data_IF_882856856438
#
_entry.id   IF_882856856438
#
_cell.length_a   1.000
_cell.length_b   1.000
_cell.length_c   1.000
_cell.angle_alpha   90.00
_cell.angle_beta   90.00
_cell.angle_gamma   90.00
#
_symmetry.space_group_name_H-M   'P 1'
#
loop_
_entity.id
_entity.type
_entity.pdbx_description
1 polymer ?
#
# COMPACT_ATOMS: atom_id res chain seq x y z
N UNK A 1 22.18 -39.24 -0.51
CA UNK A 1 21.77 -38.05 0.05
C UNK A 1 22.57 -36.85 -0.94
N UNK A 2 23.61 -36.63 -1.04
CA UNK A 2 23.61 -35.43 -2.01
C UNK A 2 22.66 -34.97 -3.57
N UNK A 3 21.97 -35.85 -3.72
CA UNK A 3 20.65 -35.21 -4.12
C UNK A 3 19.65 -34.74 -3.59
N UNK A 4 19.27 -35.67 -2.26
CA UNK A 4 18.40 -34.83 -1.55
C UNK A 4 18.76 -33.07 -1.11
N UNK A 5 19.95 -33.46 -0.73
CA UNK A 5 20.46 -31.58 -0.37
C UNK A 5 20.48 -30.59 -1.52
N UNK A 6 20.24 -31.56 -2.47
CA UNK A 6 20.35 -30.51 -4.15
C UNK A 6 18.96 -29.95 -4.10
N UNK A 7 17.80 -31.11 -3.44
CA UNK A 7 16.34 -30.51 -4.26
C UNK A 7 15.58 -29.74 -3.07
N UNK A 8 16.40 -29.69 -1.81
CA UNK A 8 16.19 -29.11 -0.66
C UNK A 8 16.35 -27.49 -0.84
N UNK A 9 17.60 -27.15 -1.84
CA UNK A 9 18.37 -26.05 -2.04
C UNK A 9 17.30 -24.99 -2.95
N UNK A 10 16.80 -26.22 -3.91
CA UNK A 10 16.54 -25.80 -5.10
C UNK A 10 14.31 -25.50 -4.63
N UNK A 11 14.19 -25.77 -3.90
CA UNK A 11 12.80 -25.97 -3.19
C UNK A 11 12.80 -24.45 -2.62
N UNK A 12 13.98 -23.92 -1.94
CA UNK A 12 14.24 -23.11 -0.66
C UNK A 12 14.15 -21.86 -2.07
N UNK A 13 14.95 -22.35 -2.87
CA UNK A 13 15.43 -21.34 -3.47
C UNK A 13 13.62 -20.24 -4.31
N UNK A 14 12.94 -21.89 -5.22
CA UNK A 14 11.71 -21.16 -5.73
C UNK A 14 10.61 -20.61 -4.40
N UNK A 15 10.49 -20.32 -3.12
CA UNK A 15 9.81 -20.13 -2.22
C UNK A 15 10.32 -18.44 -2.29
N UNK A 16 11.71 -18.55 -2.45
CA UNK A 16 12.24 -16.76 -2.73
C UNK A 16 12.29 -15.80 -3.72
N UNK A 17 11.24 -16.73 -4.53
CA UNK A 17 10.68 -16.09 -6.05
C UNK A 17 9.31 -15.67 -6.20
N UNK A 18 8.58 -16.51 -5.04
CA UNK A 18 6.96 -16.36 -4.98
C UNK A 18 6.44 -15.01 -4.39
N UNK A 19 7.42 -14.36 -4.16
CA UNK A 19 7.43 -13.01 -3.26
C UNK A 19 7.19 -11.95 -4.45
N UNK A 20 7.02 -12.06 -5.41
CA UNK A 20 6.81 -10.65 -6.89
C UNK A 20 5.32 -10.63 -7.08
N UNK A 21 4.33 -9.81 -5.28
CA UNK A 21 3.64 -9.19 -5.77
C UNK A 21 3.14 -8.11 -3.77
N UNK A 22 4.09 -7.64 -3.47
CA UNK A 22 4.19 -6.28 -3.09
C UNK A 22 2.95 -5.09 -2.98
N UNK A 23 1.64 -5.83 -2.74
CA UNK A 23 1.21 -4.58 -2.28
C UNK A 23 0.28 -3.74 -3.97
N UNK A 24 -1.05 -3.02 -3.39
CA UNK A 24 -1.15 -2.16 -4.51
C UNK A 24 0.19 -1.05 -4.96
N UNK A 25 1.21 -1.54 -4.95
CA UNK A 25 2.25 -0.24 -5.55
C UNK A 25 2.50 -0.61 -7.00
N UNK A 26 2.32 -0.09 -8.09
CA UNK A 26 2.98 -0.50 -9.32
C UNK A 26 4.34 -0.85 -9.34
N UNK A 27 5.32 -0.74 -8.40
CA UNK A 27 6.60 -0.89 -8.29
C UNK A 27 6.93 -1.08 -6.86
N UNK A 28 7.52 -1.70 -6.40
CA UNK A 28 7.88 -1.65 -5.25
C UNK A 28 9.88 -1.76 -5.17
N UNK A 29 9.52 -0.90 -5.03
CA UNK A 29 11.31 -0.19 -4.83
C UNK A 29 12.35 -0.45 -3.42
N UNK A 30 13.35 -1.52 -3.82
CA UNK A 30 13.75 -2.39 -3.23
C UNK A 30 14.31 -2.03 -1.51
N UNK A 31 14.64 -0.72 -1.15
CA UNK A 31 15.52 0.14 -0.13
C UNK A 31 14.33 1.27 0.41
N UNK A 32 14.02 2.02 -0.71
CA UNK A 32 12.35 2.52 -0.21
C UNK A 32 11.56 2.61 -1.53
N UNK A 33 10.23 3.22 -0.93
CA UNK A 33 9.84 3.64 -2.00
C UNK A 33 8.34 4.15 -1.52
N UNK A 34 8.61 5.41 -2.46
CA UNK A 34 7.47 6.20 -2.19
C UNK A 34 6.54 6.51 -3.40
N UNK A 35 5.59 6.14 -3.89
CA UNK A 35 4.53 6.29 -4.97
C UNK A 35 3.22 6.33 -4.54
N UNK A 36 2.61 7.19 -5.34
CA UNK A 36 1.20 7.74 -5.40
C UNK A 36 0.75 6.69 -6.40
N UNK A 37 -0.51 6.29 -6.35
CA UNK A 37 -1.28 5.59 -7.35
C UNK A 37 -2.60 5.61 -7.25
N UNK A 38 -3.22 6.47 -8.40
CA UNK A 38 -4.74 7.01 -8.56
C UNK A 38 -5.65 5.29 -8.67
N UNK A 39 -6.51 5.21 -7.40
CA UNK A 39 -7.24 4.27 -7.15
C UNK A 39 -8.69 4.52 -7.83
N UNK A 40 -9.45 5.37 -7.86
CA UNK A 40 -10.51 5.77 -8.45
C UNK A 40 -10.99 7.29 -8.57
N UNK A 41 -11.87 7.19 -9.81
CA UNK A 41 -12.17 9.08 -10.15
C UNK A 41 -13.32 9.05 -10.55
N UNK A 42 -13.92 9.83 -9.86
CA UNK A 42 -15.80 9.68 -10.30
C UNK A 42 -16.16 11.11 -11.30
N UNK A 43 -17.01 11.66 -11.58
CA UNK A 43 -17.84 12.04 -12.52
C UNK A 43 -18.05 14.05 -11.77
N UNK A 44 -17.98 13.38 -10.38
CA UNK A 44 -18.58 14.62 -9.13
C UNK A 44 -17.35 15.69 -9.05
N UNK A 45 -17.97 16.52 -9.61
CA UNK A 45 -17.14 17.81 -9.48
C UNK A 45 -16.35 18.31 -8.01
N UNK A 46 -15.47 18.81 -8.26
CA UNK A 46 -14.26 18.62 -7.05
C UNK A 46 -14.72 19.88 -6.03
N UNK A 47 -14.54 19.75 -4.92
CA UNK A 47 -15.59 20.52 -4.01
C UNK A 47 -14.36 21.55 -3.14
N UNK A 48 -13.17 21.02 -3.94
CA UNK A 48 -11.40 21.57 -3.48
C UNK A 48 -11.73 21.03 -1.42
N UNK A 49 -12.38 19.97 -1.12
CA UNK A 49 -11.85 19.09 0.42
C UNK A 49 -11.07 18.40 -0.10
N UNK A 50 -9.86 18.03 0.60
CA UNK A 50 -9.25 16.92 0.56
C UNK A 50 -8.94 16.21 1.98
N UNK A 51 -9.20 15.03 1.99
CA UNK A 51 -9.49 14.13 3.22
C UNK A 51 -7.96 12.86 3.62
N UNK A 52 -7.04 12.74 4.49
CA UNK A 52 -6.44 11.99 4.38
C UNK A 52 -6.73 10.67 5.40
N UNK A 53 -6.36 9.73 5.00
CA UNK A 53 -6.03 8.31 6.37
C UNK A 53 -5.32 7.26 6.07
N UNK A 54 -3.96 7.39 7.11
CA UNK A 54 -3.42 6.31 7.44
C UNK A 54 -3.47 4.92 7.80
N UNK A 55 -2.76 3.82 7.34
CA UNK A 55 -2.34 2.69 8.41
C UNK A 55 -1.04 2.61 7.91
N UNK A 56 -0.17 1.66 9.03
CA UNK A 56 1.18 1.90 9.33
C UNK A 56 0.78 0.25 9.36
N UNK A 57 1.83 -0.46 8.92
CA UNK A 57 2.72 -1.97 8.69
C UNK A 57 3.81 -2.02 9.37
N UNK A 58 4.49 -2.69 10.31
CA UNK A 58 5.67 -2.75 10.99
C UNK A 58 6.30 -4.48 11.17
N UNK A 59 7.36 -4.10 10.21
CA UNK A 59 8.28 -5.76 9.79
C UNK A 59 6.57 -7.08 9.29
N UNK A 60 5.66 -6.84 8.75
CA UNK A 60 4.85 -7.56 8.20
C UNK A 60 3.70 -8.12 9.32
N UNK A 61 4.31 -8.30 10.47
CA UNK A 61 3.83 -8.69 11.77
C UNK A 61 2.80 -7.93 12.48
N UNK A 62 3.03 -6.50 12.29
CA UNK A 62 2.23 -5.91 13.20
C UNK A 62 1.49 -4.86 12.41
N UNK A 63 -0.09 -4.49 11.76
CA UNK A 63 -0.33 -3.31 10.96
C UNK A 63 -1.28 -2.73 12.13
N UNK A 64 -1.12 -1.63 12.11
CA UNK A 64 -2.15 -0.79 13.18
C UNK A 64 -2.75 0.53 12.01
N UNK A 65 -3.75 1.23 12.11
CA UNK A 65 -4.15 2.54 11.68
C UNK A 65 -5.78 2.23 10.75
N UNK A 66 -6.33 2.99 10.02
CA UNK A 66 -7.78 3.23 9.67
C UNK A 66 -7.05 4.11 8.13
N UNK A 67 -6.75 3.19 6.94
CA UNK A 67 -6.85 3.97 5.93
C UNK A 67 -7.80 3.75 5.40
N UNK A 68 -9.18 3.63 5.59
CA UNK A 68 -10.21 3.21 4.86
C UNK A 68 -11.00 4.74 4.51
N UNK A 69 -11.57 4.88 3.14
CA UNK A 69 -12.00 5.78 2.14
C UNK A 69 -12.92 6.66 3.20
N UNK A 70 -13.68 6.15 4.12
CA UNK A 70 -14.87 6.61 5.25
C UNK A 70 -13.77 7.95 6.03
N UNK A 71 -12.67 7.25 6.66
CA UNK A 71 -11.92 7.69 7.50
C UNK A 71 -11.20 9.32 7.47
N UNK A 72 -11.00 8.62 5.91
CA UNK A 72 -10.11 9.80 4.84
C UNK A 72 -11.16 11.13 4.46
N UNK A 73 -12.83 10.33 4.65
CA UNK A 73 -13.83 11.42 4.00
C UNK A 73 -14.12 12.16 5.44
N UNK A 74 -14.09 11.75 6.58
CA UNK A 74 -14.50 12.45 7.99
C UNK A 74 -13.48 13.17 8.31
N UNK A 75 -12.24 13.06 8.22
CA UNK A 75 -11.28 13.62 7.87
C UNK A 75 -11.20 15.36 7.28
N UNK A 76 -11.35 15.35 5.87
CA UNK A 76 -11.68 15.86 5.12
C UNK A 76 -13.20 16.65 5.14
N UNK A 77 -14.32 15.98 6.19
CA UNK A 77 -15.38 16.63 5.72
C UNK A 77 -16.27 16.63 4.42
N UNK A 78 -15.55 15.52 3.90
CA UNK A 78 -16.69 15.28 2.26
C UNK A 78 -17.46 13.85 2.25
N UNK A 79 -18.46 14.46 1.76
CA UNK A 79 -19.42 14.04 1.36
C UNK A 79 -20.08 12.93 -0.04
N UNK A 80 -19.11 13.72 -1.03
CA UNK A 80 -19.51 13.20 -1.91
C UNK A 80 -17.55 13.53 -3.05
N UNK A 81 -17.35 11.65 -3.21
CA UNK A 81 -15.83 11.24 -3.65
C UNK A 81 -15.62 12.14 -5.03
N UNK A 82 -14.69 12.45 -4.69
CA UNK A 82 -14.31 13.08 -6.80
C UNK A 82 -12.62 12.24 -7.12
N UNK A 83 -12.05 12.27 -6.26
CA UNK A 83 -10.97 10.92 -6.60
C UNK A 83 -10.37 10.08 -5.16
N UNK A 84 -9.66 9.51 -5.37
CA UNK A 84 -9.23 8.46 -4.24
C UNK A 84 -7.42 8.37 -4.96
N UNK A 85 -6.53 8.62 -4.32
CA UNK A 85 -5.38 8.03 -4.12
C UNK A 85 -4.72 7.54 -3.27
N UNK A 86 -3.76 6.85 -3.50
CA UNK A 86 -3.62 5.78 -3.08
C UNK A 86 -2.15 6.06 -3.00
N UNK A 87 -1.26 6.65 -1.59
CA UNK A 87 -0.41 6.76 -1.38
C UNK A 87 0.69 5.76 -0.38
N UNK A 88 1.66 4.77 -1.34
CA UNK A 88 2.26 4.06 -0.07
C UNK A 88 3.98 4.43 0.07
N UNK A 89 4.19 4.55 0.97
CA UNK A 89 5.92 4.66 1.75
C UNK A 89 6.04 3.03 2.03
N UNK A 90 7.01 2.52 1.88
CA UNK A 90 7.98 1.54 2.55
C UNK A 90 9.75 2.68 2.57
N UNK A 91 9.96 2.08 3.87
CA UNK A 91 10.88 2.24 4.30
C UNK A 91 12.12 1.21 4.66
N UNK A 92 12.98 1.01 4.40
CA UNK A 92 14.37 0.14 4.60
C UNK A 92 13.71 -1.40 4.39
N UNK A 93 13.37 -1.33 3.15
CA UNK A 93 13.19 -2.74 2.38
C UNK A 93 12.52 -3.58 3.34
N UNK A 94 11.07 -3.31 3.73
CA UNK A 94 10.12 -3.81 4.22
C UNK A 94 10.09 -3.77 5.74
N UNK A 95 10.75 -3.21 5.84
CA UNK A 95 10.73 -3.10 7.74
C UNK A 95 9.56 -2.20 8.31
N UNK A 96 9.47 -1.62 7.91
CA UNK A 96 8.41 -0.24 7.61
C UNK A 96 7.65 -0.06 6.85
N UNK A 97 6.10 0.17 6.66
CA UNK A 97 5.05 0.49 5.54
C UNK A 97 4.29 1.51 6.32
N UNK A 98 3.68 2.33 5.22
CA UNK A 98 2.71 3.38 5.52
C UNK A 98 2.00 2.98 4.15
N UNK A 99 1.00 3.39 4.22
CA UNK A 99 -0.28 3.30 3.08
C UNK A 99 -1.28 4.26 3.67
N UNK A 100 -1.54 5.16 2.93
CA UNK A 100 -2.16 6.77 3.15
C UNK A 100 -3.19 6.16 1.62
N UNK A 101 -4.47 6.89 2.49
CA UNK A 101 -6.08 6.59 0.84
C UNK A 101 -6.23 8.28 1.21
N UNK A 102 -5.93 9.32 0.29
CA UNK A 102 -6.34 10.40 0.32
C UNK A 102 -7.50 10.63 -0.66
N UNK A 103 -8.52 11.29 -0.33
CA UNK A 103 -9.50 11.58 -0.87
C UNK A 103 -10.05 12.80 -1.18
N UNK A 104 -10.31 13.28 -2.56
CA UNK A 104 -10.80 14.82 -2.61
C UNK A 104 -12.32 14.38 -2.98
N UNK A 105 -13.06 15.63 -2.80
CA UNK A 105 -14.35 15.80 -3.01
C UNK A 105 -14.78 16.90 -2.17
N UNK A 106 -16.33 17.16 -2.35
CA UNK A 106 -17.15 18.56 -1.66
C UNK A 106 -17.72 17.72 -0.44
#
# INVERSE_FOLDING_TARGET
>A
MRKLLVLSIFSAAAILFSACAVGPTPQPGLLYTDVKSPFHVTDVADGGKSGKACATSILYLWSTGDASIKQAMKSGGITQVTSVDYSTKWYLGFVWSEFCTEVTGK
#
